data_IF_202735745972
#
_entry.id   IF_202735745972
#
_cell.length_a   1.000
_cell.length_b   1.000
_cell.length_c   1.000
_cell.angle_alpha   90.00
_cell.angle_beta   90.00
_cell.angle_gamma   90.00
#
_symmetry.space_group_name_H-M   'P 1'
#
loop_
_entity.id
_entity.type
_entity.pdbx_description
1 polymer ?
#
# COMPACT_ATOMS: atom_id res chain seq x y z
N UNK A 1 -58.27 -56.54 -13.24
CA UNK A 1 -57.96 -55.10 -12.10
C UNK A 1 -56.20 -54.80 -12.49
N UNK A 2 -56.33 -53.77 -12.32
CA UNK A 2 -54.60 -53.29 -12.43
C UNK A 2 -53.35 -53.73 -11.22
N UNK A 3 -52.61 -53.97 -11.55
CA UNK A 3 -51.89 -53.86 -10.82
C UNK A 3 -50.45 -53.12 -11.34
N UNK A 4 -49.83 -51.81 -10.64
CA UNK A 4 -49.05 -51.14 -11.08
C UNK A 4 -47.84 -51.53 -10.93
N UNK A 5 -46.94 -51.24 -12.21
CA UNK A 5 -45.33 -51.93 -11.75
C UNK A 5 -45.00 -50.36 -11.96
N UNK A 6 -44.47 -50.08 -10.12
CA UNK A 6 -43.60 -48.67 -10.02
C UNK A 6 -41.96 -48.98 -10.43
N UNK A 7 -41.65 -48.20 -11.20
CA UNK A 7 -40.38 -47.74 -11.98
C UNK A 7 -39.59 -46.47 -11.01
N UNK A 8 -38.52 -46.91 -10.61
CA UNK A 8 -38.40 -46.10 -9.60
C UNK A 8 -37.48 -45.14 -10.51
N UNK A 9 -37.16 -44.45 -10.94
CA UNK A 9 -36.69 -43.45 -11.56
C UNK A 9 -35.43 -42.85 -10.48
N UNK A 10 -34.14 -43.58 -10.63
CA UNK A 10 -33.10 -43.01 -9.96
C UNK A 10 -32.49 -41.70 -10.69
N UNK A 11 -32.73 -40.47 -10.11
CA UNK A 11 -31.97 -39.21 -10.56
C UNK A 11 -30.57 -39.21 -10.21
N UNK A 12 -29.76 -39.63 -10.90
CA UNK A 12 -28.22 -39.19 -10.30
C UNK A 12 -28.49 -37.33 -10.34
N UNK A 13 -28.22 -36.91 -8.95
CA UNK A 13 -27.88 -35.36 -8.92
C UNK A 13 -26.16 -35.33 -9.08
N UNK A 14 -25.58 -35.30 -10.45
CA UNK A 14 -24.06 -34.58 -10.90
C UNK A 14 -23.66 -33.50 -9.86
N UNK A 15 -22.96 -33.36 -8.76
CA UNK A 15 -22.77 -32.22 -7.36
C UNK A 15 -22.11 -31.92 -8.22
N UNK A 16 -21.40 -30.86 -9.41
CA UNK A 16 -20.54 -30.50 -9.63
C UNK A 16 -19.85 -29.75 -8.94
N UNK A 17 -18.83 -30.17 -7.79
CA UNK A 17 -18.29 -29.19 -6.75
C UNK A 17 -17.21 -29.03 -7.89
N UNK A 18 -17.42 -27.59 -7.50
CA UNK A 18 -16.74 -26.62 -8.34
C UNK A 18 -15.72 -25.88 -7.05
N UNK A 19 -14.61 -26.91 -7.05
CA UNK A 19 -13.15 -26.52 -6.47
C UNK A 19 -13.09 -24.91 -6.39
N UNK A 20 -13.82 -24.27 -5.07
CA UNK A 20 -13.32 -22.88 -5.28
C UNK A 20 -12.51 -22.22 -4.70
N UNK A 21 -11.00 -22.27 -5.65
CA UNK A 21 -9.65 -21.86 -5.81
C UNK A 21 -9.35 -20.87 -5.22
N UNK A 22 -8.88 -20.49 -3.68
CA UNK A 22 -8.86 -19.46 -2.99
C UNK A 22 -8.30 -18.52 -3.55
N UNK A 23 -8.66 -17.27 -4.00
CA UNK A 23 -7.02 -16.49 -4.17
C UNK A 23 -5.76 -16.20 -3.30
N UNK A 24 -4.59 -16.36 -4.17
CA UNK A 24 -3.86 -15.89 -3.41
C UNK A 24 -3.34 -15.10 -2.38
N UNK A 25 -2.98 -15.07 -1.28
CA UNK A 25 -2.63 -14.07 -0.27
C UNK A 25 -1.70 -13.12 -0.83
N UNK A 26 -2.30 -11.69 -0.39
CA UNK A 26 -1.13 -10.70 -0.96
C UNK A 26 -1.12 -10.13 -0.03
N UNK A 27 0.45 -9.79 0.18
CA UNK A 27 1.48 -9.21 1.21
C UNK A 27 1.34 -7.72 0.80
N UNK A 28 0.80 -6.60 1.64
CA UNK A 28 0.62 -5.76 1.72
C UNK A 28 1.28 -4.73 2.51
N UNK A 29 2.18 -3.80 1.80
CA UNK A 29 2.67 -3.49 3.42
C UNK A 29 2.61 -1.73 2.99
N UNK A 30 2.29 -1.16 3.84
CA UNK A 30 2.33 0.59 3.93
C UNK A 30 3.65 0.81 5.12
N UNK A 31 4.59 1.33 3.86
CA UNK A 31 5.90 1.64 4.53
C UNK A 31 5.86 3.80 4.46
N UNK A 32 6.11 3.79 5.68
CA UNK A 32 6.08 5.54 5.96
C UNK A 32 6.98 5.78 6.96
N UNK A 33 6.63 7.56 7.34
CA UNK A 33 6.84 7.81 8.73
C UNK A 33 5.83 7.91 9.89
N UNK A 34 5.19 9.24 10.52
CA UNK A 34 4.74 9.04 11.66
C UNK A 34 3.18 9.36 10.23
N UNK A 35 3.52 9.77 9.58
CA UNK A 35 1.90 9.85 8.64
C UNK A 35 1.49 8.81 7.94
N UNK A 36 2.27 7.28 8.25
CA UNK A 36 1.65 5.82 7.92
C UNK A 36 1.70 5.78 9.32
N UNK A 37 2.32 5.50 10.16
CA UNK A 37 2.42 5.30 11.75
C UNK A 37 0.99 5.42 12.60
N UNK A 38 0.85 6.70 13.41
CA UNK A 38 -0.32 7.49 13.80
C UNK A 38 -1.14 8.04 13.56
N UNK A 39 -1.87 7.36 12.20
CA UNK A 39 -2.75 8.00 11.42
C UNK A 39 -3.88 6.94 11.16
N UNK A 40 -5.00 7.71 10.14
CA UNK A 40 -6.27 6.45 10.49
C UNK A 40 -6.57 6.20 9.08
N UNK A 41 -5.92 6.61 7.91
CA UNK A 41 -6.05 6.38 6.53
C UNK A 41 -5.81 4.68 6.42
N UNK A 42 -5.13 4.16 7.06
CA UNK A 42 -4.23 2.32 6.82
C UNK A 42 -6.12 1.86 7.01
N UNK A 43 -6.84 1.87 8.37
CA UNK A 43 -7.65 1.52 8.68
C UNK A 43 -9.39 2.02 7.64
N UNK A 44 -8.85 2.94 7.06
CA UNK A 44 -10.34 3.76 5.96
C UNK A 44 -9.74 2.55 4.77
N UNK A 45 -8.61 2.70 4.47
CA UNK A 45 -8.42 1.90 2.87
C UNK A 45 -8.39 0.01 3.32
N UNK A 46 -8.23 -0.25 4.41
CA UNK A 46 -8.18 -1.67 4.86
C UNK A 46 -10.32 -2.31 4.42
N UNK A 47 -10.75 -1.29 5.00
CA UNK A 47 -12.48 -1.35 5.26
C UNK A 47 -12.98 -0.70 3.45
N UNK A 48 -12.59 0.02 2.95
CA UNK A 48 -12.56 -0.11 1.74
C UNK A 48 -12.39 -1.39 0.52
N UNK A 49 -10.73 -1.76 1.08
CA UNK A 49 -10.39 -3.04 0.38
C UNK A 49 -11.19 -4.57 0.49
N UNK A 50 -11.82 -4.30 1.79
CA UNK A 50 -12.74 -5.29 1.97
C UNK A 50 -13.98 -5.64 1.49
N UNK A 51 -14.56 -4.07 1.14
CA UNK A 51 -16.14 -3.57 1.00
C UNK A 51 -15.66 -4.02 -0.75
N UNK A 52 -14.43 -4.13 -1.02
CA UNK A 52 -14.20 -4.43 -2.91
C UNK A 52 -14.09 -5.89 -3.19
N UNK A 53 -14.21 -6.79 -2.23
CA UNK A 53 -13.74 -8.13 -2.03
C UNK A 53 -12.26 -8.43 -2.17
N UNK A 54 -11.65 -7.56 -1.28
CA UNK A 54 -9.89 -7.89 -1.49
C UNK A 54 -9.79 -9.06 -0.48
N UNK A 55 -10.87 -9.66 0.02
CA UNK A 55 -9.91 -10.25 1.60
C UNK A 55 -9.12 -11.34 2.11
N UNK A 56 -8.41 -11.06 0.47
CA UNK A 56 -7.02 -11.77 0.14
C UNK A 56 -5.77 -11.04 0.80
N UNK A 57 -5.98 -9.65 0.87
CA UNK A 57 -4.52 -9.00 1.12
C UNK A 57 -4.45 -8.68 2.74
N UNK A 58 -3.08 -8.73 3.07
CA UNK A 58 -3.20 -9.03 4.96
C UNK A 58 -1.82 -7.67 4.45
N UNK A 59 -2.06 -6.83 5.42
CA UNK A 59 -1.57 -5.96 6.10
C UNK A 59 0.24 -6.61 6.38
N UNK A 60 1.46 -6.09 6.13
CA UNK A 60 2.62 -6.37 6.69
C UNK A 60 3.41 -5.73 6.86
N UNK A 61 4.69 -5.78 8.04
CA UNK A 61 5.56 -4.76 8.42
C UNK A 61 5.59 -4.90 10.29
N UNK A 62 6.80 -4.03 10.75
CA UNK A 62 7.21 -4.38 11.94
C UNK A 62 6.03 -4.10 13.29
N UNK A 63 5.48 -2.67 12.99
CA UNK A 63 4.55 -1.92 13.40
C UNK A 63 2.87 -2.62 13.71
N UNK A 64 2.72 -3.07 14.46
CA UNK A 64 1.13 -3.11 14.64
C UNK A 64 0.21 -2.17 15.35
N UNK A 65 0.55 -1.24 15.68
CA UNK A 65 -0.20 0.01 16.92
C UNK A 65 -1.35 0.71 16.10
N UNK A 66 -1.99 0.72 17.31
CA UNK A 66 -3.93 1.19 16.83
C UNK A 66 -3.58 2.51 16.01
N UNK A 67 -4.58 2.54 15.33
CA UNK A 67 -5.42 4.20 14.83
C UNK A 67 -5.13 5.03 15.83
N UNK A 68 -4.88 6.43 15.77
CA UNK A 68 -5.01 7.73 16.91
C UNK A 68 -6.44 7.40 17.29
N UNK A 69 -6.27 8.10 19.03
CA UNK A 69 -7.86 8.07 18.89
C UNK A 69 -8.83 8.69 18.36
N UNK A 70 -10.08 8.38 18.14
CA UNK A 70 -10.87 9.16 17.15
C UNK A 70 -10.86 8.68 15.68
N UNK A 71 -9.68 7.61 15.42
CA UNK A 71 -10.42 7.08 13.71
C UNK A 71 -11.60 5.79 14.61
N UNK A 72 -12.38 5.68 12.85
CA UNK A 72 -13.68 5.67 12.80
C UNK A 72 -13.78 3.93 12.77
N UNK A 73 -12.53 3.31 12.34
CA UNK A 73 -12.45 1.82 11.91
C UNK A 73 -11.19 1.51 13.37
N UNK A 74 -12.16 0.28 14.02
CA UNK A 74 -11.18 -0.20 14.94
C UNK A 74 -10.79 -1.58 14.74
N UNK A 75 -11.59 -2.61 13.84
CA UNK A 75 -11.49 -3.57 13.50
C UNK A 75 -10.72 -3.66 11.97
N UNK A 76 -9.25 -3.87 11.50
CA UNK A 76 -8.76 -4.11 10.26
C UNK A 76 -7.11 -4.03 11.09
N UNK A 77 -6.46 -4.71 10.00
CA UNK A 77 -5.52 -5.53 10.06
C UNK A 77 -4.29 -4.07 9.99
N UNK A 78 -3.65 -4.39 11.62
CA UNK A 78 -2.88 -3.17 12.06
C UNK A 78 -1.63 -3.53 11.63
N UNK A 79 -1.07 -4.06 10.70
CA UNK A 79 0.18 -4.18 10.70
C UNK A 79 0.73 -3.47 9.67
N UNK A 80 2.37 -2.22 9.84
CA UNK A 80 2.51 -1.38 9.22
C UNK A 80 4.11 -1.51 9.04
N UNK A 81 5.19 -0.72 8.41
CA UNK A 81 5.97 -0.65 8.38
C UNK A 81 6.53 1.23 8.03
N UNK A 82 5.64 1.60 9.25
CA UNK A 82 5.55 3.42 9.41
C UNK A 82 6.25 3.77 10.82
N UNK A 83 6.95 4.67 10.74
CA UNK A 83 8.48 5.03 11.89
C UNK A 83 7.99 6.60 12.13
N UNK A 84 7.34 6.60 13.15
CA UNK A 84 7.19 8.37 13.25
C UNK A 84 9.02 9.06 13.56
N UNK A 85 9.23 9.87 12.63
CA UNK A 85 10.09 11.14 12.77
C UNK A 85 11.42 10.29 11.80
N UNK A 86 10.80 9.05 11.32
CA UNK A 86 11.94 8.58 10.53
C UNK A 86 12.40 8.87 9.04
N UNK A 87 13.62 9.45 8.08
CA UNK A 87 13.89 9.67 7.21
C UNK A 87 13.99 8.53 6.20
N UNK A 88 13.48 9.19 4.72
CA UNK A 88 14.00 8.11 3.94
C UNK A 88 15.55 7.82 4.10
N UNK A 89 16.35 8.94 4.16
CA UNK A 89 17.81 8.65 3.73
C UNK A 89 18.17 7.77 5.22
N UNK A 90 17.82 8.49 6.37
CA UNK A 90 18.42 7.33 6.95
C UNK A 90 18.18 5.50 7.11
N UNK A 91 16.71 5.59 6.42
CA UNK A 91 16.38 4.42 6.27
C UNK A 91 17.11 3.30 5.53
N UNK A 92 17.24 4.66 4.20
CA UNK A 92 18.31 3.89 2.86
C UNK A 92 19.83 3.75 3.79
N UNK A 93 20.24 4.40 4.40
CA UNK A 93 21.57 4.31 4.73
C UNK A 93 22.21 3.37 5.60
N UNK A 94 20.93 3.03 6.86
CA UNK A 94 21.32 1.76 7.64
C UNK A 94 20.54 0.82 7.27
N UNK A 95 20.19 0.69 5.93
CA UNK A 95 19.90 -0.67 4.98
C UNK A 95 18.87 -1.52 5.86
N UNK A 96 17.76 -0.18 6.50
CA UNK A 96 16.61 -1.27 7.79
C UNK A 96 15.42 -1.83 6.35
N UNK A 97 15.06 -1.27 6.06
CA UNK A 97 14.27 -1.98 4.89
C UNK A 97 14.68 -3.04 4.46
N UNK A 98 15.89 -3.49 4.27
CA UNK A 98 16.47 -4.71 3.93
C UNK A 98 15.71 -6.06 5.07
N UNK A 99 15.92 -5.38 5.92
CA UNK A 99 15.84 -6.45 7.61
C UNK A 99 14.28 -6.50 7.85
N UNK A 100 13.40 -5.73 7.41
CA UNK A 100 11.90 -5.07 7.33
C UNK A 100 11.86 -6.04 6.26
N UNK A 101 11.82 -6.10 5.08
CA UNK A 101 11.30 -6.82 4.13
C UNK A 101 12.05 -8.17 4.23
N UNK A 102 12.79 -8.94 4.61
CA UNK A 102 13.43 -9.86 4.97
C UNK A 102 12.41 -11.06 6.21
N UNK A 103 11.90 -10.36 7.02
CA UNK A 103 11.43 -10.42 8.20
C UNK A 103 9.25 -10.52 7.96
N UNK A 104 9.25 -9.00 7.13
CA UNK A 104 7.55 -9.08 6.48
C UNK A 104 8.16 -8.66 5.06
N UNK A 105 8.00 -9.89 4.27
CA UNK A 105 8.39 -9.81 2.89
C UNK A 105 7.10 -9.21 2.12
N UNK A 106 7.12 -8.89 1.45
CA UNK A 106 6.07 -8.27 0.78
C UNK A 106 5.60 -8.14 -1.19
N UNK A 107 4.71 -7.81 -1.18
CA UNK A 107 4.07 -8.07 -2.91
C UNK A 107 3.99 -6.71 -3.47
N UNK A 108 3.38 -6.04 -2.43
CA UNK A 108 2.69 -4.33 -2.83
C UNK A 108 2.98 -3.65 -1.42
N UNK A 109 4.10 -2.60 -2.14
CA UNK A 109 3.98 -1.13 -1.12
C UNK A 109 3.49 -0.47 -1.53
N UNK A 110 3.10 0.71 -0.59
CA UNK A 110 2.77 2.17 -0.88
C UNK A 110 4.22 2.77 0.25
N UNK A 111 4.54 3.96 -0.47
CA UNK A 111 5.69 4.66 0.65
C UNK A 111 5.14 6.24 0.06
N UNK A 112 5.02 6.00 1.87
CA UNK A 112 4.82 7.63 1.95
C UNK A 112 6.31 8.30 3.04
N UNK A 113 7.14 8.90 2.19
CA UNK A 113 8.34 8.88 3.45
C UNK A 113 8.83 10.38 2.22
N UNK A 114 9.88 10.93 2.92
CA UNK A 114 10.16 12.44 2.79
C UNK A 114 10.04 13.69 3.85
N UNK A 115 8.74 13.60 4.33
CA UNK A 115 8.12 14.67 4.79
C UNK A 115 9.32 15.27 6.01
N UNK A 116 10.06 13.93 6.72
CA UNK A 116 10.90 13.83 7.97
C UNK A 116 12.39 14.68 7.40
N UNK A 117 12.33 14.14 6.24
CA UNK A 117 14.12 14.78 5.23
C UNK A 117 13.79 15.96 5.23
N UNK A 118 12.60 16.47 4.06
CA UNK A 118 12.43 18.31 4.11
C UNK A 118 12.28 19.12 5.45
N UNK A 119 11.54 18.49 6.34
CA UNK A 119 11.58 19.39 7.23
C UNK A 119 12.83 19.70 8.51
N UNK A 120 13.99 18.40 8.11
CA UNK A 120 15.27 18.56 8.62
C UNK A 120 16.48 18.88 7.22
N UNK A 121 15.61 19.43 6.78
CA UNK A 121 16.13 20.90 5.39
C UNK A 121 17.14 19.49 4.40
N UNK A 122 17.06 18.33 4.10
CA UNK A 122 17.72 17.75 3.57
C UNK A 122 17.64 17.80 1.83
N UNK A 123 18.90 17.64 1.15
CA UNK A 123 18.83 17.84 -0.23
C UNK A 123 17.90 16.79 -0.90
N UNK A 124 17.57 17.95 -1.63
CA UNK A 124 16.32 16.85 -2.81
C UNK A 124 17.18 15.37 -3.31
N UNK A 125 18.52 16.26 -3.58
CA UNK A 125 19.23 14.53 -4.56
C UNK A 125 19.39 13.66 -3.73
N UNK A 126 19.88 14.43 -2.39
CA UNK A 126 20.38 13.48 -1.02
C UNK A 126 18.73 12.76 -1.30
N UNK A 127 17.46 12.63 -0.81
CA UNK A 127 16.38 12.34 -1.30
C UNK A 127 15.73 11.63 -2.15
N UNK A 128 15.94 11.83 -3.25
CA UNK A 128 16.04 11.19 -4.59
C UNK A 128 16.90 9.78 -4.34
N UNK A 129 18.25 9.63 -4.36
CA UNK A 129 19.30 8.51 -4.06
C UNK A 129 18.64 7.09 -2.97
N UNK A 130 18.09 8.55 -1.84
CA UNK A 130 17.53 7.58 -0.85
C UNK A 130 16.48 6.38 -1.63
N UNK A 131 15.33 7.24 -2.31
CA UNK A 131 13.90 6.68 -2.55
C UNK A 131 15.08 5.95 -4.32
N UNK A 132 15.86 6.06 -4.53
CA UNK A 132 16.50 5.34 -5.67
C UNK A 132 16.57 3.93 -4.73
N UNK A 133 17.50 4.10 -3.56
CA UNK A 133 18.12 2.92 -3.12
C UNK A 133 17.24 1.88 -2.41
N UNK A 134 16.04 2.74 -2.22
CA UNK A 134 14.60 1.91 -1.04
C UNK A 134 14.07 1.08 -2.19
N UNK A 135 13.88 1.32 -3.26
CA UNK A 135 13.41 0.96 -4.67
C UNK A 135 14.20 -0.54 -5.11
N UNK A 136 15.57 -0.45 -4.88
CA UNK A 136 16.77 -1.24 -5.32
C UNK A 136 16.02 -2.75 -4.06
N UNK A 137 16.24 -2.18 -3.15
CA UNK A 137 15.99 -3.30 -2.18
C UNK A 137 14.80 -3.42 -1.88
N UNK A 138 13.36 -3.04 -2.24
CA UNK A 138 12.06 -3.83 -2.27
C UNK A 138 12.35 -4.62 -3.75
N UNK A 139 13.03 -4.38 -4.75
CA UNK A 139 13.33 -5.39 -5.80
C UNK A 139 14.56 -6.77 -5.72
N UNK A 140 15.08 -6.38 -4.43
CA UNK A 140 16.15 -7.43 -3.98
C UNK A 140 15.58 -8.34 -3.57
N UNK A 141 14.44 -8.11 -2.83
CA UNK A 141 13.39 -8.74 -1.73
C UNK A 141 12.43 -9.58 -2.88
N UNK A 142 11.58 -8.89 -3.63
CA UNK A 142 10.93 -9.50 -4.72
C UNK A 142 11.30 -8.53 -5.88
N UNK A 143 11.78 -9.12 -7.51
CA UNK A 143 11.79 -8.36 -8.31
C UNK A 143 10.82 -8.29 -9.34
N UNK A 144 9.24 -9.04 -8.65
CA UNK A 144 7.75 -8.59 -9.14
C UNK A 144 6.81 -6.96 -8.52
N UNK A 145 7.55 -6.98 -6.77
CA UNK A 145 6.90 -5.91 -6.12
C UNK A 145 6.10 -5.00 -7.23
N UNK A 146 5.33 -4.44 -6.64
CA UNK A 146 4.20 -3.32 -7.26
C UNK A 146 4.51 -2.27 -5.72
N UNK A 147 5.47 -1.11 -7.01
CA UNK A 147 5.88 0.06 -5.90
C UNK A 147 4.70 0.93 -6.28
N UNK A 148 4.03 1.82 -4.82
CA UNK A 148 3.25 2.57 -5.14
C UNK A 148 4.06 3.87 -4.57
N UNK A 149 4.18 5.06 -4.76
CA UNK A 149 4.66 6.19 -4.12
C UNK A 149 3.98 7.41 -4.00
N UNK A 150 3.83 7.89 -2.89
CA UNK A 150 3.16 9.30 -3.06
C UNK A 150 3.78 10.50 -3.27
N UNK A 151 3.37 11.24 -4.22
CA UNK A 151 3.48 12.56 -3.57
C UNK A 151 2.78 12.89 -2.19
N UNK A 152 3.81 14.12 -1.87
CA UNK A 152 3.68 14.20 -0.11
C UNK A 152 2.66 15.00 0.13
N UNK A 153 1.74 15.20 0.79
CA UNK A 153 0.79 15.96 1.56
C UNK A 153 1.48 17.23 1.85
N UNK A 154 0.97 18.59 2.14
CA UNK A 154 1.24 19.53 2.45
C UNK A 154 1.37 19.76 3.79
N UNK A 155 1.85 20.64 4.26
CA UNK A 155 1.88 20.90 5.63
C UNK A 155 1.76 22.26 5.76
N UNK A 156 1.36 22.87 6.76
CA UNK A 156 1.32 24.42 7.75
C UNK A 156 2.61 24.86 7.30
N UNK A 157 3.69 24.79 7.83
CA UNK A 157 4.81 25.40 8.41
C UNK A 157 5.72 26.05 6.67
N UNK A 158 6.32 27.31 6.99
CA UNK A 158 7.08 27.32 5.87
C UNK A 158 8.01 26.80 4.88
N UNK A 159 8.74 26.41 6.53
CA UNK A 159 9.96 25.26 6.50
C UNK A 159 9.94 24.17 5.34
N UNK A 160 8.58 23.70 5.44
CA UNK A 160 8.28 22.88 4.19
C UNK A 160 7.78 22.78 3.10
N UNK A 161 7.21 23.93 2.79
CA UNK A 161 6.26 24.28 1.25
C UNK A 161 7.23 24.25 0.26
N UNK A 162 8.36 24.59 0.15
CA UNK A 162 9.50 24.79 -0.93
C UNK A 162 9.94 23.26 -1.19
N UNK A 163 10.49 22.24 -0.16
CA UNK A 163 10.85 21.67 -0.29
C UNK A 163 9.87 20.15 -0.15
N UNK A 164 8.98 20.42 0.14
CA UNK A 164 7.70 19.22 -0.18
C UNK A 164 7.52 19.61 -1.82
N UNK A 165 7.20 21.42 -2.16
CA UNK A 165 7.13 21.04 -3.81
C UNK A 165 8.38 20.60 -4.71
N UNK A 166 9.11 20.68 -4.48
CA UNK A 166 10.36 20.02 -4.67
C UNK A 166 10.25 18.79 -5.23
N UNK A 167 10.59 18.21 -4.31
CA UNK A 167 10.42 16.66 -4.02
C UNK A 167 8.90 16.26 -5.11
N UNK A 168 8.12 16.54 -4.79
CA UNK A 168 6.41 16.08 -5.46
C UNK A 168 7.09 16.60 -7.15
N UNK A 169 7.26 17.59 -7.11
CA UNK A 169 8.04 17.92 -9.04
C UNK A 169 8.66 17.07 -9.34
N UNK A 170 9.78 16.47 -8.36
CA UNK A 170 10.68 15.74 -9.14
C UNK A 170 10.19 14.07 -9.05
N UNK A 171 9.37 13.91 -8.14
CA UNK A 171 8.63 12.27 -8.10
C UNK A 171 8.16 11.73 -9.33
N UNK A 172 7.59 12.29 -10.51
CA UNK A 172 7.37 12.13 -11.58
C UNK A 172 8.15 11.25 -12.55
N UNK A 173 8.83 12.05 -12.74
CA UNK A 173 10.49 11.99 -13.67
C UNK A 173 10.64 10.78 -13.00
N UNK A 174 11.16 10.86 -11.75
CA UNK A 174 12.37 10.16 -11.23
C UNK A 174 11.36 8.27 -11.29
N UNK A 175 10.13 8.53 -10.80
CA UNK A 175 9.24 7.07 -10.90
C UNK A 175 9.31 6.82 -12.30
N UNK A 176 9.34 7.32 -13.31
CA UNK A 176 8.80 6.79 -14.01
C UNK A 176 10.60 6.13 -15.11
N UNK A 177 11.74 6.91 -14.77
CA UNK A 177 12.60 6.39 -15.16
C UNK A 177 13.19 5.23 -14.60
N UNK A 178 12.97 4.95 -13.33
CA UNK A 178 13.10 3.84 -12.38
C UNK A 178 12.11 2.40 -13.24
N UNK A 179 10.50 3.06 -13.38
CA UNK A 179 9.83 1.86 -13.52
C UNK A 179 9.73 0.87 -14.91
N UNK A 180 9.66 -0.38 -14.87
CA UNK A 180 9.49 -1.24 -15.89
C UNK A 180 8.29 -2.10 -15.64
N UNK A 181 8.01 -3.18 -16.63
CA UNK A 181 6.70 -3.96 -16.94
C UNK A 181 7.06 -5.19 -15.74
N UNK A 182 7.66 -5.46 -15.04
CA UNK A 182 7.97 -6.37 -13.80
C UNK A 182 7.81 -5.89 -12.21
N UNK A 183 8.24 -4.63 -12.20
CA UNK A 183 8.18 -3.91 -11.18
C UNK A 183 7.50 -3.14 -11.09
N UNK A 184 6.35 -1.98 -11.76
CA UNK A 184 6.36 -1.19 -11.92
C UNK A 184 6.24 -0.44 -10.68
N UNK A 185 6.20 1.31 -10.94
CA UNK A 185 6.26 2.05 -9.59
C UNK A 185 4.93 3.23 -9.83
N UNK A 186 4.00 3.42 -9.31
CA UNK A 186 2.79 3.94 -9.72
C UNK A 186 2.80 4.85 -8.67
N UNK A 187 2.90 6.46 -9.44
CA UNK A 187 2.60 7.31 -8.20
C UNK A 187 1.52 8.09 -8.23
N UNK A 188 1.15 8.33 -7.02
CA UNK A 188 0.22 8.23 -5.96
C UNK A 188 0.40 9.54 -5.61
N UNK A 189 -0.92 10.95 -5.96
CA UNK A 189 -0.75 12.27 -5.75
C UNK A 189 -1.64 12.56 -4.75
N UNK A 190 -0.93 12.45 -3.48
CA UNK A 190 -1.59 12.41 -2.07
C UNK A 190 -1.39 14.28 -1.88
N UNK A 191 -1.12 15.15 -2.60
CA UNK A 191 -1.03 16.44 -2.69
C UNK A 191 -1.87 17.46 -2.55
N UNK A 192 -2.63 17.14 -4.55
CA UNK A 192 -3.78 18.03 -4.87
C UNK A 192 -4.55 18.07 -4.50
N UNK A 193 -5.26 18.55 -3.90
CA UNK A 193 -7.16 18.89 -3.12
C UNK A 193 -6.56 18.25 -1.51
N UNK A 194 -5.68 18.56 -1.19
CA UNK A 194 -5.40 18.58 0.56
C UNK A 194 -4.48 19.51 0.79
N UNK A 195 -5.44 20.46 1.70
CA UNK A 195 -5.56 21.63 2.93
C UNK A 195 -4.68 21.17 3.92
N UNK A 196 -3.03 21.85 4.09
CA UNK A 196 -2.89 21.53 5.44
C UNK A 196 -3.68 21.94 6.62
N UNK A 197 -3.96 23.12 6.19
CA UNK A 197 -5.08 24.20 7.16
C UNK A 197 -6.47 23.48 7.65
N UNK A 198 -6.87 22.59 6.79
CA UNK A 198 -7.93 22.10 7.31
C UNK A 198 -8.07 20.52 7.02
N UNK A 199 -7.03 19.96 6.87
CA UNK A 199 -6.74 18.59 6.64
C UNK A 199 -5.53 18.39 7.94
N UNK A 200 -4.89 19.16 8.12
CA UNK A 200 -4.14 18.32 9.10
C UNK A 200 -4.50 18.94 10.41
N UNK A 201 -4.08 17.91 11.79
CA UNK A 201 -4.52 18.36 13.40
C UNK A 201 -3.46 19.29 13.67
N UNK A 202 -2.52 19.27 13.18
CA UNK A 202 -1.12 20.04 14.00
C UNK A 202 -0.41 20.48 12.94
N UNK A 203 -0.98 21.04 12.03
CA UNK A 203 -0.02 21.54 10.43
C UNK A 203 0.45 20.66 9.86
N UNK A 204 0.94 19.80 10.26
CA UNK A 204 1.67 18.28 9.62
C UNK A 204 1.14 16.97 9.37
N UNK A 205 -0.01 16.49 10.24
CA UNK A 205 -0.16 15.47 10.36
C UNK A 205 -1.80 14.81 10.18
N UNK A 206 -2.30 14.55 9.52
CA UNK A 206 -3.40 14.22 9.20
C UNK A 206 -4.72 14.08 10.12
N UNK A 207 -6.09 14.84 9.63
CA UNK A 207 -7.44 14.43 11.10
C UNK A 207 -8.06 13.88 10.22
N UNK A 208 -9.13 13.44 10.38
CA UNK A 208 -10.33 12.64 9.75
C UNK A 208 -10.28 13.06 8.69
N UNK A 209 -10.78 14.34 7.96
CA UNK A 209 -10.99 14.81 6.63
C UNK A 209 -9.35 14.48 5.97
N UNK A 210 -8.40 14.89 6.38
CA UNK A 210 -7.09 14.30 5.82
C UNK A 210 -7.02 12.49 5.33
N UNK A 211 -7.25 11.92 6.50
CA UNK A 211 -7.31 10.51 6.37
C UNK A 211 -8.38 10.14 5.30
N UNK A 212 -9.69 10.53 5.48
CA UNK A 212 -10.36 10.08 4.13
C UNK A 212 -9.97 10.61 2.67
N UNK A 213 -9.37 11.68 2.30
CA UNK A 213 -8.50 11.91 1.39
C UNK A 213 -7.51 10.74 1.32
N UNK A 214 -6.63 10.65 2.08
CA UNK A 214 -5.44 9.38 1.80
C UNK A 214 -5.82 8.62 1.86
N UNK A 215 -6.90 7.80 2.05
CA UNK A 215 -6.96 6.28 1.95
C UNK A 215 -8.01 6.48 0.14
N UNK A 216 -8.89 7.53 -0.06
CA UNK A 216 -9.69 7.73 -1.40
C UNK A 216 -8.29 7.48 -2.19
N UNK A 217 -7.44 8.11 -2.14
CA UNK A 217 -6.78 8.11 -3.32
C UNK A 217 -5.77 6.83 -3.64
N UNK A 218 -5.09 6.56 -2.26
CA UNK A 218 -4.85 4.87 -2.32
C UNK A 218 -5.18 3.63 -2.77
N UNK A 219 -6.42 3.84 -2.03
CA UNK A 219 -7.07 2.78 -2.67
C UNK A 219 -7.48 2.32 -4.25
N UNK A 220 -7.58 3.09 -5.40
CA UNK A 220 -7.70 3.05 -6.76
C UNK A 220 -6.10 2.35 -7.04
N UNK A 221 -4.86 3.07 -6.56
CA UNK A 221 -3.92 2.63 -6.89
C UNK A 221 -3.70 1.21 -6.25
N UNK A 222 -3.77 0.89 -5.02
CA UNK A 222 -3.69 -0.76 -4.23
C UNK A 222 -4.40 -1.35 -5.15
N UNK A 223 -5.88 -1.40 -5.40
CA UNK A 223 -6.81 -2.47 -6.32
C UNK A 223 -6.10 -2.44 -7.60
N UNK A 224 -5.36 -1.48 -8.56
CA UNK A 224 -4.68 -1.32 -9.50
C UNK A 224 -3.54 -2.97 -9.52
N UNK A 225 -2.64 -2.46 -7.99
CA UNK A 225 -1.55 -3.25 -7.93
C UNK A 225 -1.77 -4.80 -7.84
N UNK A 226 -3.05 -5.10 -6.87
CA UNK A 226 -3.74 -6.37 -6.50
C UNK A 226 -4.21 -7.02 -8.01
N UNK A 227 -4.78 -6.80 -8.62
CA UNK A 227 -5.24 -6.91 -10.24
C UNK A 227 -3.95 -7.82 -10.63
N UNK A 228 -3.10 -6.29 -10.79
CA UNK A 228 -1.77 -7.10 -12.00
C UNK A 228 -0.99 -8.13 -11.01
N UNK A 229 -0.87 -8.75 -9.62
CA UNK A 229 -0.47 -9.55 -8.70
C UNK A 229 -1.07 -10.68 -9.37
N UNK A 230 -2.52 -10.78 -8.92
CA UNK A 230 -3.27 -11.60 -9.28
C UNK A 230 -3.29 -12.36 -10.80
N UNK A 231 -3.06 -11.43 -11.95
CA UNK A 231 -2.75 -11.97 -13.35
C UNK A 231 -1.19 -11.99 -13.11
N UNK A 232 -0.50 -11.62 -12.77
CA UNK A 232 0.52 -12.58 -12.53
C UNK A 232 0.77 -14.28 -12.07
N UNK A 233 0.43 -13.74 -11.05
CA UNK A 233 0.27 -15.66 -10.30
C UNK A 233 -1.20 -16.50 -11.01
N UNK A 234 -1.42 -16.12 -11.70
CA UNK A 234 -2.40 -16.49 -12.86
C UNK A 234 -1.72 -17.23 -13.60
N UNK A 235 -0.90 -16.63 -14.63
CA UNK A 235 -0.34 -17.23 -15.43
C UNK A 235 1.34 -18.09 -15.25
N UNK A 236 1.65 -18.11 -13.79
CA UNK A 236 2.55 -19.41 -13.40
C UNK A 236 2.10 -20.15 -13.17
N UNK A 237 1.09 -20.24 -12.37
CA UNK A 237 0.39 -21.61 -12.16
C UNK A 237 -0.12 -22.37 -13.68
N UNK A 238 -0.32 -21.85 -14.96
CA UNK A 238 -0.79 -22.19 -16.18
C UNK A 238 0.35 -22.85 -16.80
N UNK A 239 1.40 -22.43 -16.67
CA UNK A 239 2.94 -22.74 -17.30
C UNK A 239 3.33 -23.89 -16.46
N UNK A 240 3.17 -24.56 -15.32
CA UNK A 240 3.21 -25.48 -14.67
C UNK A 240 2.38 -26.94 -14.39
N UNK A 241 1.80 -26.85 -15.64
CA UNK A 241 0.88 -28.48 -15.95
C UNK A 241 1.01 -28.68 -17.05
#
# INVERSE_FOLDING_TARGET
MFSLKTLSLLALLLSATFAQTSKPKIRYMPLGDSITQIICWRGLLWTQLQAAGYSNIDFVGSGSDQNPSGCSTSNYDKNHEGHSGFKAIDIANNNQLVGWLKNNPADIVTMHLGTNDVGNQQKLADIIKAFTKLVGDMRASNPKMKIIVAKIIPATASYYQTGIKALNDAIPAWAASLSNSQSPITVVDQNSGYSSSSDNRDGLHPNASGDVKMAAKWFPAVVAAAKAFEKGSKREVAFTS
#
